data_IF_042329630891
#
_entry.id   IF_042329630891
#
_cell.length_a   1.000
_cell.length_b   1.000
_cell.length_c   1.000
_cell.angle_alpha   90.00
_cell.angle_beta   90.00
_cell.angle_gamma   90.00
#
_symmetry.space_group_name_H-M   'P 1'
#
loop_
_entity.id
_entity.type
_entity.pdbx_description
1 polymer ?
#
# COMPACT_ATOMS: atom_id res chain seq x y z
N UNK A 1 19.43 -19.60 -48.77
CA UNK A 1 19.44 -18.61 -47.89
C UNK A 1 17.95 -18.85 -46.84
N UNK A 2 18.25 -18.81 -45.70
CA UNK A 2 16.98 -18.50 -44.66
C UNK A 2 16.47 -20.21 -44.52
N UNK A 3 16.71 -21.10 -43.28
CA UNK A 3 16.04 -21.60 -42.30
C UNK A 3 16.67 -21.71 -41.58
N UNK A 4 15.60 -20.90 -40.33
CA UNK A 4 15.81 -20.63 -39.13
C UNK A 4 14.55 -20.00 -38.24
N UNK A 5 13.21 -20.70 -38.07
CA UNK A 5 12.01 -20.31 -37.44
C UNK A 5 11.58 -21.13 -37.15
N UNK A 6 11.05 -21.30 -35.11
CA UNK A 6 10.39 -22.21 -34.42
C UNK A 6 10.95 -22.67 -32.76
N UNK A 7 12.94 -22.10 -33.06
CA UNK A 7 13.26 -22.56 -31.71
C UNK A 7 13.72 -22.01 -30.54
N UNK A 8 12.59 -20.87 -30.36
CA UNK A 8 12.95 -19.75 -29.20
C UNK A 8 11.87 -19.15 -28.31
N UNK A 9 11.15 -20.29 -28.24
CA UNK A 9 9.79 -19.76 -27.02
C UNK A 9 9.93 -20.69 -25.87
N UNK A 10 10.62 -21.70 -25.88
CA UNK A 10 9.97 -22.97 -25.08
C UNK A 10 11.11 -22.82 -23.80
N UNK A 11 11.96 -22.12 -24.23
CA UNK A 11 13.62 -22.28 -23.02
C UNK A 11 13.80 -21.18 -21.91
N UNK A 12 12.25 -20.53 -21.78
CA UNK A 12 12.36 -19.34 -20.68
C UNK A 12 11.44 -19.49 -19.61
N UNK A 13 11.05 -20.73 -19.06
CA UNK A 13 10.51 -21.18 -17.71
C UNK A 13 10.52 -22.13 -17.12
N UNK A 14 11.84 -22.26 -16.98
CA UNK A 14 12.62 -23.59 -16.54
C UNK A 14 13.48 -23.40 -15.38
N UNK A 15 13.92 -21.62 -15.58
CA UNK A 15 15.37 -21.23 -14.53
C UNK A 15 14.57 -20.26 -13.52
N UNK A 16 12.95 -20.22 -13.04
CA UNK A 16 12.49 -20.04 -12.46
C UNK A 16 12.65 -20.70 -10.62
N UNK A 17 12.62 -21.74 -10.73
CA UNK A 17 11.75 -23.05 -9.47
C UNK A 17 13.24 -23.71 -9.26
N UNK A 18 14.51 -23.31 -8.88
CA UNK A 18 15.57 -23.89 -8.60
C UNK A 18 16.02 -23.06 -7.61
N UNK A 19 15.99 -21.79 -7.49
CA UNK A 19 16.20 -20.85 -6.25
C UNK A 19 16.21 -21.09 -4.96
N UNK A 20 14.97 -21.60 -4.69
CA UNK A 20 14.15 -21.68 -2.90
C UNK A 20 14.68 -22.83 -2.69
N UNK A 21 15.02 -23.52 -2.76
CA UNK A 21 15.64 -24.65 -2.19
C UNK A 21 17.17 -24.83 -1.61
N UNK A 22 18.00 -23.44 -1.82
CA UNK A 22 19.38 -23.68 -1.53
C UNK A 22 19.76 -23.19 -0.26
N UNK A 23 18.51 -22.16 0.37
CA UNK A 23 18.40 -20.97 1.67
C UNK A 23 18.53 -22.22 2.73
N UNK A 24 17.71 -23.18 2.92
CA UNK A 24 17.32 -23.70 3.97
C UNK A 24 18.37 -25.26 4.38
N UNK A 25 19.78 -25.35 3.41
CA UNK A 25 20.74 -26.14 3.79
C UNK A 25 21.71 -25.43 4.31
N UNK A 26 21.94 -24.19 4.12
CA UNK A 26 23.13 -23.67 4.62
C UNK A 26 23.48 -23.50 5.71
N UNK A 27 21.99 -23.03 6.25
CA UNK A 27 21.97 -22.63 8.40
C UNK A 27 22.29 -23.69 8.61
N UNK A 28 21.86 -24.94 8.28
CA UNK A 28 22.24 -26.30 9.42
C UNK A 28 23.55 -26.81 8.97
N UNK A 29 23.79 -26.52 8.17
CA UNK A 29 25.26 -26.89 7.87
C UNK A 29 26.66 -26.21 8.40
N UNK A 30 25.98 -24.97 8.74
CA UNK A 30 26.90 -23.93 9.41
C UNK A 30 27.25 -24.41 11.10
N UNK A 31 25.96 -24.55 11.61
CA UNK A 31 25.70 -25.10 12.82
C UNK A 31 26.77 -26.43 13.18
N UNK A 32 26.74 -27.47 12.51
CA UNK A 32 27.26 -28.41 12.72
C UNK A 32 29.18 -28.46 12.56
N UNK A 33 29.29 -27.51 11.55
CA UNK A 33 30.76 -26.94 11.59
C UNK A 33 31.14 -25.88 12.76
N UNK A 34 30.44 -25.23 12.67
CA UNK A 34 31.16 -24.31 14.17
C UNK A 34 31.12 -25.33 15.75
N UNK A 35 30.12 -26.08 15.71
CA UNK A 35 30.29 -27.18 16.67
C UNK A 35 31.49 -28.19 16.33
N UNK A 36 31.53 -28.56 15.86
CA UNK A 36 33.05 -29.39 15.35
C UNK A 36 34.12 -28.86 15.46
N UNK A 37 34.17 -27.59 14.93
CA UNK A 37 35.49 -26.35 15.48
C UNK A 37 35.24 -26.12 16.79
N UNK A 38 34.65 -25.88 17.85
CA UNK A 38 34.72 -25.61 19.21
C UNK A 38 34.88 -26.85 19.68
N UNK A 39 34.40 -28.43 19.42
CA UNK A 39 35.09 -29.51 19.99
C UNK A 39 35.98 -29.80 19.66
N UNK A 40 37.01 -29.11 18.63
CA UNK A 40 38.40 -29.20 18.34
C UNK A 40 39.33 -28.59 18.90
N UNK A 41 38.60 -27.13 19.35
CA UNK A 41 39.49 -26.07 19.96
C UNK A 41 39.65 -26.51 21.49
N UNK A 42 38.51 -27.26 21.90
CA UNK A 42 38.88 -27.33 22.98
C UNK A 42 39.62 -28.96 23.59
N UNK A 43 39.75 -29.89 22.72
CA UNK A 43 40.51 -31.23 22.44
C UNK A 43 41.61 -30.58 22.04
N UNK A 44 41.89 -29.44 21.81
CA UNK A 44 43.97 -28.98 21.28
C UNK A 44 44.33 -28.38 22.76
N UNK A 45 43.03 -27.61 23.64
CA UNK A 45 43.36 -27.01 24.11
C UNK A 45 43.76 -27.63 25.82
N UNK A 46 42.81 -28.86 25.81
CA UNK A 46 43.02 -30.20 26.82
C UNK A 46 44.98 -30.98 26.21
N UNK A 47 44.70 -31.14 25.29
CA UNK A 47 46.41 -31.59 24.35
C UNK A 47 47.43 -30.44 25.15
N UNK A 48 46.66 -29.35 25.28
CA UNK A 48 48.04 -28.31 25.27
C UNK A 48 48.66 -27.98 26.80
N UNK A 49 47.05 -28.50 27.78
CA UNK A 49 47.41 -28.78 29.57
C UNK A 49 47.83 -29.79 29.52
N UNK A 50 47.29 -31.05 28.61
CA UNK A 50 48.28 -32.78 29.24
C UNK A 50 49.72 -31.95 28.85
N UNK A 51 50.05 -31.70 27.33
CA UNK A 51 51.44 -31.58 27.42
C UNK A 51 52.64 -30.47 28.19
N UNK A 52 51.75 -29.31 28.70
CA UNK A 52 52.28 -28.70 29.60
C UNK A 52 52.59 -29.35 31.17
N UNK A 53 51.76 -30.27 31.62
CA UNK A 53 51.69 -31.10 32.57
C UNK A 53 52.72 -32.34 32.59
N UNK A 54 52.41 -32.78 31.15
CA UNK A 54 53.94 -33.45 31.09
C UNK A 54 55.52 -33.24 31.04
N UNK A 55 55.18 -32.13 30.54
CA UNK A 55 56.52 -31.48 30.46
C UNK A 55 57.07 -31.12 31.98
N UNK A 56 56.09 -30.72 33.26
CA UNK A 56 55.81 -30.26 34.03
C UNK A 56 56.85 -31.58 34.85
N UNK A 57 55.99 -32.33 34.57
CA UNK A 57 56.23 -33.71 35.52
C UNK A 57 58.01 -33.97 34.95
N UNK A 58 57.99 -34.04 33.93
CA UNK A 58 59.27 -34.97 33.13
C UNK A 58 60.76 -33.85 33.87
N UNK A 59 59.99 -32.54 34.09
CA UNK A 59 61.36 -31.46 34.70
C UNK A 59 61.12 -31.75 36.48
N UNK A 60 60.69 -31.86 36.61
CA UNK A 60 60.60 -32.09 38.32
C UNK A 60 61.02 -33.38 38.95
N UNK A 61 60.71 -34.68 37.46
CA UNK A 61 61.43 -35.97 37.99
C UNK A 61 62.94 -35.61 37.50
N UNK A 62 63.23 -34.50 36.36
CA UNK A 62 64.63 -34.42 36.30
C UNK A 62 65.10 -33.26 37.62
N UNK A 63 64.46 -32.85 38.32
CA UNK A 63 64.94 -32.26 39.47
C UNK A 63 64.83 -32.53 40.82
N UNK A 64 64.21 -33.96 40.81
CA UNK A 64 64.31 -35.05 41.66
C UNK A 64 65.47 -36.03 42.12
N UNK A 65 65.81 -36.60 40.75
CA UNK A 65 67.27 -37.37 40.19
C UNK A 65 68.13 -36.72 39.71
N UNK A 66 69.31 -36.86 40.95
CA UNK A 66 70.68 -36.55 40.18
C UNK A 66 71.31 -37.75 39.49
N UNK A 67 71.15 -37.97 38.45
CA UNK A 67 71.57 -38.77 37.02
C UNK A 67 71.86 -38.73 35.84
N UNK A 68 73.39 -38.65 35.10
CA UNK A 68 73.49 -38.04 34.26
C UNK A 68 73.29 -37.81 32.82
N UNK A 69 72.75 -36.79 32.61
CA UNK A 69 72.15 -36.28 31.13
C UNK A 69 72.96 -36.74 29.88
N UNK A 70 72.26 -38.75 29.73
CA UNK A 70 72.93 -39.20 28.25
C UNK A 70 71.30 -38.77 27.78
N UNK A 71 71.34 -38.35 26.91
CA UNK A 71 70.12 -37.39 25.39
C UNK A 71 68.67 -38.26 25.69
N UNK A 72 68.32 -37.65 26.62
CA UNK A 72 66.64 -37.21 26.00
C UNK A 72 67.04 -36.59 24.60
N UNK A 73 66.55 -36.95 23.42
CA UNK A 73 67.22 -36.53 22.15
C UNK A 73 67.13 -35.10 22.18
N UNK A 74 67.89 -34.00 22.07
CA UNK A 74 68.30 -32.37 22.29
C UNK A 74 66.83 -32.09 20.71
N UNK A 75 66.60 -32.91 19.84
CA UNK A 75 65.64 -32.87 18.79
C UNK A 75 64.39 -32.70 19.14
N UNK A 76 63.94 -33.87 20.35
CA UNK A 76 62.57 -33.89 20.38
C UNK A 76 62.05 -32.34 21.33
N UNK A 77 62.83 -32.31 22.34
CA UNK A 77 62.59 -31.04 22.89
C UNK A 77 62.54 -29.75 21.64
N UNK A 78 63.19 -29.79 20.84
CA UNK A 78 63.42 -28.53 19.76
C UNK A 78 61.83 -29.15 18.87
N UNK A 79 61.16 -30.06 18.68
CA UNK A 79 60.59 -30.65 17.66
C UNK A 79 59.06 -29.90 18.14
N UNK A 80 58.80 -30.23 19.57
CA UNK A 80 57.92 -29.90 20.42
C UNK A 80 57.80 -28.11 20.60
N UNK A 81 58.92 -28.08 20.57
CA UNK A 81 59.06 -26.11 20.27
C UNK A 81 58.35 -25.36 19.19
N UNK A 82 58.64 -26.38 18.36
CA UNK A 82 58.26 -25.50 16.83
C UNK A 82 56.84 -25.87 17.07
N UNK A 83 56.66 -27.20 17.29
CA UNK A 83 55.05 -27.81 17.16
C UNK A 83 53.85 -26.62 18.44
N UNK A 84 54.33 -26.33 19.24
CA UNK A 84 53.90 -25.04 19.87
C UNK A 84 53.49 -24.14 19.49
N UNK A 85 54.82 -23.36 18.78
CA UNK A 85 55.03 -22.44 17.90
C UNK A 85 54.11 -22.17 16.63
N UNK A 86 53.50 -23.33 16.23
CA UNK A 86 52.83 -23.72 14.51
C UNK A 86 51.19 -23.39 15.55
N UNK A 87 51.35 -24.63 16.30
CA UNK A 87 49.83 -24.60 17.02
C UNK A 87 49.09 -22.90 17.71
N UNK A 88 50.60 -22.16 18.38
CA UNK A 88 50.03 -20.46 18.74
C UNK A 88 49.66 -20.24 17.23
N UNK A 89 50.70 -19.66 16.38
CA UNK A 89 50.25 -19.23 15.03
C UNK A 89 48.48 -19.63 14.54
N UNK A 90 48.47 -20.98 14.73
CA UNK A 90 47.37 -21.62 14.45
C UNK A 90 46.02 -21.04 14.86
N UNK A 91 46.03 -20.79 16.37
CA UNK A 91 45.31 -20.32 17.00
C UNK A 91 45.10 -18.96 16.86
N UNK A 92 45.90 -17.92 15.96
CA UNK A 92 46.25 -16.74 16.23
C UNK A 92 45.05 -16.77 14.79
N UNK A 93 45.68 -17.45 13.87
CA UNK A 93 44.56 -17.54 12.53
C UNK A 93 43.31 -17.69 12.76
N UNK A 94 43.11 -18.79 13.31
CA UNK A 94 41.83 -19.17 13.83
C UNK A 94 41.05 -17.93 14.46
N UNK A 95 41.46 -17.41 15.56
CA UNK A 95 40.82 -16.01 16.04
C UNK A 95 40.95 -14.96 15.13
N UNK A 96 41.21 -14.48 14.19
CA UNK A 96 41.52 -13.90 13.24
C UNK A 96 40.53 -14.16 12.29
N UNK A 97 40.53 -15.33 11.67
CA UNK A 97 39.35 -15.59 11.01
C UNK A 97 37.48 -15.33 11.37
N UNK A 98 38.02 -16.19 12.80
CA UNK A 98 36.42 -15.67 13.52
C UNK A 98 36.15 -14.33 13.74
N UNK A 99 36.81 -13.36 14.24
CA UNK A 99 36.87 -12.05 14.19
C UNK A 99 36.35 -11.45 13.17
N UNK A 100 36.91 -11.61 11.72
CA UNK A 100 36.70 -11.31 10.71
C UNK A 100 34.55 -11.76 9.80
N UNK A 101 35.02 -13.62 10.41
CA UNK A 101 33.63 -13.76 10.31
C UNK A 101 32.40 -13.23 10.88
N UNK A 102 32.91 -13.02 12.15
CA UNK A 102 31.43 -12.32 12.91
C UNK A 102 31.16 -10.72 12.31
N UNK A 103 32.48 -10.05 12.76
CA UNK A 103 32.37 -8.73 12.05
C UNK A 103 31.40 -8.57 10.13
N UNK A 104 31.89 -9.29 9.70
CA UNK A 104 31.25 -9.74 8.15
C UNK A 104 29.82 -10.53 8.58
N UNK A 105 29.00 -11.09 9.32
CA UNK A 105 28.20 -11.39 9.67
C UNK A 105 27.62 -10.15 10.44
N UNK A 106 27.48 -9.53 11.52
CA UNK A 106 27.55 -8.07 11.91
C UNK A 106 26.59 -7.33 10.60
N UNK A 107 28.00 -7.23 9.51
CA UNK A 107 27.87 -6.05 8.66
C UNK A 107 26.36 -6.73 7.92
N UNK A 108 26.47 -7.87 7.32
CA UNK A 108 25.01 -8.62 6.80
C UNK A 108 24.31 -8.26 6.83
N UNK A 109 24.23 -8.57 9.02
CA UNK A 109 22.40 -8.21 9.57
C UNK A 109 22.49 -7.14 9.53
N UNK A 110 23.06 -6.32 9.54
CA UNK A 110 22.68 -4.41 9.88
C UNK A 110 22.31 -3.85 8.29
N UNK A 111 23.08 -4.86 7.15
CA UNK A 111 22.50 -4.44 6.05
C UNK A 111 20.82 -4.55 5.64
N UNK A 112 20.81 -6.18 5.56
CA UNK A 112 19.60 -6.88 5.68
C UNK A 112 18.64 -5.66 6.73
N UNK A 113 19.07 -5.23 7.88
CA UNK A 113 17.87 -4.76 9.07
C UNK A 113 17.44 -2.71 8.19
N UNK A 114 18.90 -2.96 7.75
CA UNK A 114 18.59 -1.36 7.07
C UNK A 114 17.93 -1.43 5.29
N UNK A 115 17.99 -2.74 5.10
CA UNK A 115 16.83 -3.06 3.31
C UNK A 115 15.49 -3.02 3.58
N UNK A 116 15.32 -3.84 4.94
CA UNK A 116 14.05 -3.84 5.58
C UNK A 116 13.64 -2.31 6.19
N UNK A 117 14.19 -1.74 6.57
CA UNK A 117 13.62 -0.49 7.13
C UNK A 117 12.94 0.84 5.95
N UNK A 118 13.98 0.33 4.76
CA UNK A 118 13.68 1.04 3.42
C UNK A 118 12.19 0.31 2.91
N UNK A 119 12.64 -0.83 2.75
CA UNK A 119 11.07 -1.63 2.34
C UNK A 119 10.10 -1.40 2.84
N UNK A 120 10.24 -1.25 4.44
CA UNK A 120 8.90 -0.82 4.91
C UNK A 120 8.37 0.62 5.02
N UNK A 121 9.60 1.39 5.13
CA UNK A 121 9.15 3.52 4.70
C UNK A 121 8.76 2.92 3.42
N UNK A 122 8.74 2.62 2.11
CA UNK A 122 8.48 2.78 0.89
C UNK A 122 7.04 2.12 0.75
N UNK A 123 6.82 0.98 1.46
CA UNK A 123 5.33 0.57 1.90
C UNK A 123 4.70 1.37 2.23
N UNK A 124 5.43 2.17 3.38
CA UNK A 124 4.46 3.30 4.43
C UNK A 124 3.97 4.52 3.48
N UNK A 125 5.13 4.78 2.34
CA UNK A 125 4.87 5.76 1.73
C UNK A 125 3.75 5.87 0.26
N UNK A 126 3.51 4.69 -0.52
CA UNK A 126 2.69 3.76 -0.87
C UNK A 126 1.13 3.87 -0.35
N UNK A 127 1.39 3.21 0.94
CA UNK A 127 -0.09 3.47 1.76
C UNK A 127 -0.50 4.40 1.90
N UNK A 128 0.37 5.19 2.14
CA UNK A 128 -0.23 7.09 2.35
C UNK A 128 -0.70 7.59 1.02
N UNK A 129 -0.17 7.52 -0.03
CA UNK A 129 0.00 7.56 -1.38
C UNK A 129 -1.52 7.39 -1.81
N UNK A 130 -1.90 6.12 -1.43
CA UNK A 130 -3.54 5.26 -1.97
C UNK A 130 -4.28 5.60 -0.99
N UNK A 131 -4.13 6.05 0.46
CA UNK A 131 -4.90 6.55 0.99
C UNK A 131 -5.59 8.43 0.26
N UNK A 132 -4.70 9.05 -0.11
CA UNK A 132 -4.91 10.37 -0.13
C UNK A 132 -5.08 10.63 -1.84
N UNK A 133 -5.04 9.85 -2.57
CA UNK A 133 -5.63 9.03 -3.62
C UNK A 133 -7.00 8.84 -3.50
N UNK A 134 -7.41 7.94 -3.20
CA UNK A 134 -8.92 7.17 -2.52
C UNK A 134 -9.55 8.64 -1.88
N UNK A 135 -9.36 8.97 -0.96
CA UNK A 135 -9.49 10.47 -0.10
C UNK A 135 -10.12 11.78 -0.83
N UNK A 136 -8.93 11.73 -2.51
CA UNK A 136 -9.18 12.82 -3.65
C UNK A 136 -10.17 12.40 -4.49
N UNK A 137 -10.59 11.28 -4.66
CA UNK A 137 -11.33 10.66 -5.29
C UNK A 137 -12.88 10.50 -4.95
N UNK A 138 -13.08 10.32 -3.96
CA UNK A 138 -14.07 10.47 -3.19
C UNK A 138 -14.71 12.07 -2.92
N UNK A 139 -13.51 12.89 -2.46
CA UNK A 139 -13.72 14.25 -2.34
C UNK A 139 -14.29 14.54 -4.11
N UNK A 140 -13.57 14.11 -4.96
CA UNK A 140 -14.26 14.73 -6.75
C UNK A 140 -15.88 14.32 -6.62
N UNK A 141 -15.79 12.66 -6.27
CA UNK A 141 -17.46 12.01 -6.51
C UNK A 141 -18.63 13.22 -5.71
N UNK A 142 -18.11 13.73 -4.40
CA UNK A 142 -19.06 14.58 -3.65
C UNK A 142 -19.12 16.08 -4.18
N UNK A 143 -17.93 16.46 -4.55
CA UNK A 143 -18.04 17.73 -4.95
C UNK A 143 -18.71 17.18 -6.51
N UNK A 144 -18.51 16.79 -7.67
CA UNK A 144 -19.07 16.40 -8.70
C UNK A 144 -20.91 15.98 -8.56
N UNK A 145 -21.02 15.55 -7.28
CA UNK A 145 -22.37 15.29 -6.78
C UNK A 145 -23.27 16.41 -6.65
N UNK A 146 -22.96 17.30 -5.92
CA UNK A 146 -23.36 18.37 -5.24
C UNK A 146 -23.32 19.63 -6.64
N UNK A 147 -22.05 19.49 -8.00
CA UNK A 147 -22.52 20.51 -8.64
C UNK A 147 -23.41 20.11 -9.23
N UNK A 148 -23.66 18.82 -9.97
CA UNK A 148 -25.32 18.10 -10.47
C UNK A 148 -26.13 18.67 -9.45
N UNK A 149 -26.39 18.67 -8.12
CA UNK A 149 -27.44 18.90 -7.99
C UNK A 149 -27.83 20.72 -7.53
N UNK A 150 -26.73 21.43 -7.69
CA UNK A 150 -26.84 22.56 -8.05
C UNK A 150 -27.44 23.05 -9.60
N UNK A 151 -27.11 22.60 -10.56
CA UNK A 151 -27.12 22.75 -12.32
C UNK A 151 -29.18 22.42 -11.96
N UNK A 152 -28.88 21.23 -11.54
CA UNK A 152 -30.83 20.65 -11.40
C UNK A 152 -31.49 21.62 -10.82
N UNK A 153 -31.34 21.93 -9.51
CA UNK A 153 -31.53 23.36 -8.97
C UNK A 153 -31.82 24.66 -9.73
N UNK A 154 -30.69 25.32 -10.03
CA UNK A 154 -30.74 26.16 -11.24
C UNK A 154 -31.46 26.15 -12.28
N UNK A 155 -31.60 24.77 -13.01
CA UNK A 155 -32.75 23.97 -13.97
C UNK A 155 -33.94 24.58 -13.79
N UNK A 156 -34.39 23.49 -12.53
CA UNK A 156 -35.61 24.15 -11.85
C UNK A 156 -36.16 25.26 -11.63
N UNK A 157 -35.40 26.45 -11.35
CA UNK A 157 -35.35 27.87 -10.99
C UNK A 157 -35.45 28.74 -12.51
N UNK A 158 -35.15 28.61 -13.07
CA UNK A 158 -35.04 29.11 -14.23
C UNK A 158 -36.29 28.70 -15.03
N UNK A 159 -36.54 27.46 -15.29
CA UNK A 159 -38.39 26.81 -15.66
C UNK A 159 -39.18 27.26 -15.09
N UNK A 160 -39.45 27.59 -13.76
CA UNK A 160 -40.15 27.77 -12.93
C UNK A 160 -40.32 29.31 -13.06
N UNK A 161 -38.86 30.27 -13.33
CA UNK A 161 -39.29 31.36 -13.54
C UNK A 161 -40.03 31.89 -14.71
N UNK A 162 -39.43 31.06 -15.86
CA UNK A 162 -40.06 31.48 -17.11
C UNK A 162 -41.84 31.28 -16.47
N UNK A 163 -41.77 29.84 -16.16
CA UNK A 163 -43.70 29.68 -16.15
C UNK A 163 -44.12 30.94 -15.20
N UNK A 164 -43.38 31.58 -14.42
CA UNK A 164 -44.15 32.67 -13.27
C UNK A 164 -44.70 33.35 -14.21
N UNK A 165 -43.59 33.97 -15.08
CA UNK A 165 -43.03 35.63 -16.08
C UNK A 165 -44.11 34.89 -17.51
N UNK A 166 -44.91 33.86 -17.84
CA UNK A 166 -45.74 33.96 -18.69
C UNK A 166 -47.42 33.48 -17.91
N UNK A 167 -46.96 33.41 -17.00
CA UNK A 167 -48.37 33.67 -15.91
C UNK A 167 -48.32 35.31 -15.86
N UNK A 168 -48.18 35.67 -15.94
CA UNK A 168 -47.62 37.20 -15.44
C UNK A 168 -48.04 38.35 -16.80
N UNK A 169 -47.33 37.60 -17.66
CA UNK A 169 -47.76 38.14 -19.29
C UNK A 169 -49.62 37.59 -19.54
N UNK A 170 -49.85 36.60 -18.86
CA UNK A 170 -51.49 36.08 -19.14
C UNK A 170 -52.21 37.18 -18.53
N UNK A 171 -52.21 37.21 -17.47
CA UNK A 171 -52.59 37.95 -16.40
C UNK A 171 -52.78 39.27 -17.12
N UNK A 172 -51.87 39.82 -17.54
CA UNK A 172 -51.85 41.73 -18.09
C UNK A 172 -52.77 41.26 -19.54
N UNK A 173 -52.41 40.32 -20.25
CA UNK A 173 -53.15 40.43 -21.09
C UNK A 173 -54.85 39.68 -21.14
N UNK A 174 -55.31 39.18 -20.45
CA UNK A 174 -56.28 39.22 -19.75
C UNK A 174 -57.12 40.61 -19.48
N UNK A 175 -56.15 41.35 -18.30
CA UNK A 175 -56.29 43.04 -17.94
C UNK A 175 -56.76 43.40 -19.59
N UNK A 176 -55.68 43.86 -19.85
CA UNK A 176 -55.85 44.32 -21.74
C UNK A 176 -56.67 43.83 -22.77
N UNK A 177 -57.21 42.83 -22.30
CA UNK A 177 -58.82 42.30 -23.31
C UNK A 177 -59.71 42.92 -22.83
N UNK A 178 -59.76 42.90 -20.97
CA UNK A 178 -60.66 42.93 -20.38
C UNK A 178 -62.31 44.46 -20.58
N UNK A 179 -61.35 45.09 -21.15
CA UNK A 179 -61.18 46.93 -21.18
C UNK A 179 -62.56 47.60 -21.75
N UNK A 180 -63.25 46.70 -22.95
CA UNK A 180 -64.80 47.58 -23.88
C UNK A 180 -65.80 46.96 -23.31
N UNK A 181 -65.67 45.73 -23.61
CA UNK A 181 -67.46 44.93 -23.27
C UNK A 181 -67.61 44.47 -22.88
N UNK A 182 -66.85 44.20 -21.51
CA UNK A 182 -67.03 43.56 -20.18
C UNK A 182 -67.21 44.36 -18.94
N UNK A 183 -66.53 45.62 -19.36
CA UNK A 183 -67.16 46.63 -18.23
C UNK A 183 -68.76 47.05 -18.17
N UNK A 184 -69.03 47.19 -19.96
CA UNK A 184 -70.30 47.86 -19.83
C UNK A 184 -71.33 46.63 -19.91
N UNK A 185 -71.34 45.26 -19.63
CA UNK A 185 -72.14 44.03 -18.74
C UNK A 185 -72.00 43.92 -17.69
N UNK A 186 -70.69 44.25 -17.04
CA UNK A 186 -70.71 44.47 -15.68
C UNK A 186 -71.18 45.37 -14.68
N UNK A 187 -71.77 46.18 -15.60
CA UNK A 187 -72.51 47.59 -14.98
C UNK A 187 -73.78 46.84 -14.77
N UNK A 188 -74.57 45.74 -15.26
CA UNK A 188 -75.74 45.28 -15.51
C UNK A 188 -76.16 44.85 -14.01
N UNK A 189 -77.36 45.42 -12.91
CA UNK A 189 -77.10 44.88 -11.49
C UNK A 189 -77.82 43.31 -11.10
N UNK A 190 -77.76 42.10 -11.99
CA UNK A 190 -77.73 40.85 -11.69
C UNK A 190 -76.83 39.60 -12.35
N UNK A 191 -75.34 40.84 -12.90
CA UNK A 191 -74.57 39.99 -13.34
C UNK A 191 -74.12 39.16 -11.97
N UNK A 192 -74.49 38.25 -11.10
CA UNK A 192 -73.85 37.06 -10.18
C UNK A 192 -73.19 36.39 -10.83
N UNK A 193 -73.24 35.86 -12.07
CA UNK A 193 -72.11 35.21 -13.10
C UNK A 193 -71.66 35.90 -12.85
N UNK A 194 -71.31 37.05 -13.33
CA UNK A 194 -69.87 37.72 -13.66
C UNK A 194 -68.95 37.77 -12.29
N UNK A 195 -69.45 38.09 -11.21
CA UNK A 195 -68.86 37.68 -9.91
C UNK A 195 -68.40 36.63 -9.49
N UNK A 196 -68.81 35.38 -10.04
CA UNK A 196 -68.43 33.74 -9.97
C UNK A 196 -67.19 33.45 -10.94
N UNK A 197 -67.46 33.86 -11.98
CA UNK A 197 -66.63 34.13 -13.23
C UNK A 197 -65.31 34.85 -12.53
N UNK A 198 -65.45 35.67 -12.20
CA UNK A 198 -64.08 36.35 -11.47
C UNK A 198 -63.34 35.54 -10.44
N UNK A 199 -63.83 35.31 -9.53
CA UNK A 199 -63.34 34.37 -8.64
C UNK A 199 -62.73 33.05 -9.47
N UNK A 200 -63.68 32.10 -10.14
CA UNK A 200 -62.91 31.27 -10.79
C UNK A 200 -61.61 31.37 -11.46
N UNK A 201 -61.85 33.04 -12.15
CA UNK A 201 -60.25 33.59 -12.96
C UNK A 201 -59.11 33.58 -12.01
N UNK A 202 -59.52 34.06 -10.72
CA UNK A 202 -58.48 34.59 -9.85
C UNK A 202 -57.95 33.06 -9.15
N UNK A 203 -58.93 32.17 -8.81
CA UNK A 203 -58.72 30.95 -8.42
C UNK A 203 -57.49 29.82 -9.49
N UNK A 204 -57.77 30.20 -10.83
CA UNK A 204 -56.86 29.35 -11.33
C UNK A 204 -55.88 29.90 -11.52
N UNK A 205 -55.50 31.26 -11.86
CA UNK A 205 -54.33 32.27 -11.87
C UNK A 205 -53.54 32.14 -10.42
N UNK A 206 -54.21 32.50 -9.36
CA UNK A 206 -53.68 31.24 -8.01
C UNK A 206 -52.94 30.41 -7.78
N UNK A 207 -53.79 29.42 -8.40
CA UNK A 207 -53.29 28.23 -8.40
C UNK A 207 -51.52 28.17 -9.50
N UNK A 208 -51.49 28.63 -10.92
CA UNK A 208 -50.35 28.89 -11.81
C UNK A 208 -49.75 29.13 -11.06
N UNK A 209 -49.87 30.28 -10.32
CA UNK A 209 -48.76 31.01 -9.45
C UNK A 209 -48.07 30.57 -8.40
N UNK A 210 -49.24 29.68 -7.74
CA UNK A 210 -48.65 28.87 -6.63
C UNK A 210 -47.64 27.59 -7.27
N UNK A 211 -48.00 26.77 -8.35
CA UNK A 211 -47.46 26.04 -8.79
C UNK A 211 -46.04 26.14 -9.83
N UNK A 212 -45.93 27.68 -9.99
CA UNK A 212 -44.91 28.30 -10.79
C UNK A 212 -43.57 28.36 -9.54
N UNK A 213 -44.27 28.46 -8.08
CA UNK A 213 -43.03 28.82 -7.07
C UNK A 213 -42.30 28.06 -6.90
N UNK A 214 -40.87 28.08 -6.67
CA UNK A 214 -39.28 27.34 -6.34
C UNK A 214 -39.93 27.48 -4.91
N UNK A 215 -39.93 26.23 -4.47
CA UNK A 215 -39.45 25.94 -3.78
C UNK A 215 -38.17 24.38 -3.41
N UNK A 216 -37.42 24.87 -2.23
CA UNK A 216 -36.47 24.30 -2.41
C UNK A 216 -36.21 22.67 -1.41
N UNK A 217 -37.30 22.69 -0.76
CA UNK A 217 -37.51 21.72 -0.38
C UNK A 217 -38.33 20.59 -1.18
N UNK A 218 -38.75 21.06 -2.30
CA UNK A 218 -39.59 20.35 -3.00
C UNK A 218 -38.73 19.76 -4.40
N UNK A 219 -37.53 20.98 -4.48
CA UNK A 219 -36.81 20.47 -5.64
C UNK A 219 -35.97 19.39 -5.09
N UNK A 220 -34.96 19.65 -3.41
CA UNK A 220 -34.87 18.45 -2.72
C UNK A 220 -35.16 17.19 -2.67
N UNK A 221 -36.34 17.04 -2.58
CA UNK A 221 -37.40 15.88 -2.53
C UNK A 221 -37.03 15.07 -4.11
N UNK A 222 -37.22 16.40 -4.91
CA UNK A 222 -37.48 15.30 -6.09
C UNK A 222 -36.20 14.74 -6.48
N UNK A 223 -35.02 15.15 -6.45
CA UNK A 223 -33.83 14.49 -6.24
C UNK A 223 -33.63 13.77 -5.40
N UNK A 224 -34.02 12.69 -4.32
CA UNK A 224 -33.85 11.97 -3.70
C UNK A 224 -34.40 10.71 -4.56
N UNK A 225 -35.57 10.57 -5.04
CA UNK A 225 -36.21 9.92 -6.06
C UNK A 225 -34.52 9.10 -7.10
N UNK A 226 -34.49 7.83 -6.76
CA UNK A 226 -33.55 7.20 -7.43
C UNK A 226 -33.81 7.26 -9.17
N UNK A 227 -32.81 7.71 -10.13
CA UNK A 227 -33.00 7.71 -11.48
C UNK A 227 -32.85 6.22 -11.78
N UNK A 228 -33.48 5.58 -12.54
CA UNK A 228 -33.20 4.07 -13.23
C UNK A 228 -32.27 4.50 -13.77
N UNK A 229 -30.98 3.01 -12.94
CA UNK A 229 -29.63 3.07 -13.60
C UNK A 229 -29.87 2.25 -15.00
N UNK A 230 -29.51 3.05 -16.62
CA UNK A 230 -29.48 2.71 -17.78
C UNK A 230 -28.31 1.66 -17.43
N UNK A 231 -29.16 0.48 -17.94
CA UNK A 231 -27.93 -0.59 -17.96
C UNK A 231 -26.83 -0.90 -18.61
N UNK A 232 -25.86 -1.28 -17.99
CA UNK A 232 -24.69 -1.38 -19.05
C UNK A 232 -24.80 -1.30 -20.64
N UNK A 233 -24.17 -0.45 -21.59
CA UNK A 233 -23.80 -0.34 -22.46
C UNK A 233 -22.54 -1.51 -22.48
N UNK A 234 -22.44 -3.05 -22.70
CA UNK A 234 -21.12 -3.93 -23.18
C UNK A 234 -20.28 -3.17 -24.10
N UNK A 235 -19.04 -2.55 -24.05
CA UNK A 235 -18.26 -2.67 -25.52
C UNK A 235 -18.35 -3.75 -26.15
N UNK A 236 -19.21 -3.98 -27.03
CA UNK A 236 -18.39 -5.61 -28.30
C UNK A 236 -17.29 -4.59 -28.90
N UNK A 237 -15.96 -5.65 -28.16
CA UNK A 237 -15.17 -5.30 -29.66
C UNK A 237 -15.44 -6.97 -30.21
N UNK A 238 -14.89 -6.64 -31.07
CA UNK A 238 -14.31 -7.95 -31.76
C UNK A 238 -15.07 -7.89 -33.01
N UNK A 239 -14.98 -7.54 -34.51
CA UNK A 239 -14.30 -8.58 -35.40
C UNK A 239 -13.68 -7.45 -36.73
#
# INVERSE_FOLDING_TARGET
MKRDSIISKGTRLLAGLLLVAAGQAQAQQGQSLEERLRAQLRATTTQLQEAQNELAALKAGRAAGAAPAAAAPAGEAENLRKEVAELKSQLASERSARQHGAAAQQQSQAAVTKANEQVAQFRGSYDGLLKIARASEAERQRLASEEKQRQQAMAMCVEKNAKLYSVGQEILSAYENMDVGTVLSARQPFAAQSRVRYEQIAQEYGDKLYEGRFDERAASQAQAQPQPQAAGATPAAQQ
#
